data_IF_385681699294
#
_entry.id   IF_385681699294
#
_cell.length_a   1.000
_cell.length_b   1.000
_cell.length_c   1.000
_cell.angle_alpha   90.00
_cell.angle_beta   90.00
_cell.angle_gamma   90.00
#
_symmetry.space_group_name_H-M   'P 1'
#
loop_
_entity.id
_entity.type
_entity.pdbx_description
1 polymer ?
#
# COMPACT_ATOMS: atom_id res chain seq x y z
N UNK A 1 16.11 11.70 18.93
CA UNK A 1 14.66 12.10 19.36
C UNK A 1 14.94 12.44 20.75
N UNK A 2 15.82 11.17 21.51
CA UNK A 2 16.29 12.07 23.14
C UNK A 2 17.09 13.04 23.28
N UNK A 3 18.09 13.16 22.54
CA UNK A 3 18.86 14.46 22.29
C UNK A 3 17.70 15.90 22.24
N UNK A 4 17.15 16.41 21.74
CA UNK A 4 15.35 17.06 21.73
C UNK A 4 14.98 16.73 22.21
N UNK A 5 14.89 16.34 24.08
CA UNK A 5 14.26 16.20 25.34
C UNK A 5 13.24 15.13 24.65
N UNK A 6 13.08 14.40 23.36
CA UNK A 6 11.87 13.35 23.30
C UNK A 6 11.91 11.70 23.86
N UNK A 7 11.39 11.58 24.80
CA UNK A 7 11.43 9.99 24.69
C UNK A 7 10.17 9.15 24.31
N UNK A 8 10.73 7.65 23.71
CA UNK A 8 9.47 7.36 22.77
C UNK A 8 8.70 6.55 24.03
N UNK A 9 7.95 6.17 23.79
CA UNK A 9 6.82 5.58 24.38
C UNK A 9 6.90 3.54 23.70
N UNK A 10 7.01 3.69 22.59
CA UNK A 10 7.05 2.53 21.60
C UNK A 10 7.77 2.78 20.29
N UNK A 11 8.03 1.47 19.69
CA UNK A 11 9.08 1.55 18.90
C UNK A 11 8.20 0.98 17.79
N UNK A 12 8.56 1.48 16.62
CA UNK A 12 8.05 0.65 15.35
C UNK A 12 9.26 0.63 14.34
N UNK A 13 9.52 -0.93 14.22
CA UNK A 13 10.89 -1.38 13.43
C UNK A 13 10.23 -1.66 12.17
N UNK A 14 10.15 -1.56 11.19
CA UNK A 14 10.15 -2.16 10.11
C UNK A 14 11.60 -2.41 9.74
N UNK A 15 11.21 -4.02 8.94
CA UNK A 15 11.97 -4.81 8.68
C UNK A 15 11.02 -5.93 8.27
N UNK A 16 11.97 -6.48 6.87
CA UNK A 16 11.44 -7.43 5.83
C UNK A 16 11.30 -8.66 6.65
N UNK A 17 11.34 -9.68 7.61
CA UNK A 17 10.94 -10.62 8.43
C UNK A 17 10.97 -10.01 9.48
N UNK A 18 10.18 -10.98 10.21
CA UNK A 18 9.80 -10.71 11.91
C UNK A 18 11.33 -10.64 12.84
N UNK A 19 10.91 -9.72 13.68
CA UNK A 19 12.38 -9.87 14.30
C UNK A 19 12.71 -11.03 15.35
N UNK A 20 13.68 -11.16 15.56
CA UNK A 20 14.45 -12.22 16.55
C UNK A 20 14.03 -11.42 18.24
N UNK A 21 13.65 -12.37 18.63
CA UNK A 21 13.34 -12.04 20.29
C UNK A 21 14.54 -11.65 21.12
N UNK A 22 15.62 -12.07 20.49
CA UNK A 22 17.06 -11.02 21.29
C UNK A 22 17.40 -9.95 20.64
N UNK A 23 17.31 -9.69 19.50
CA UNK A 23 16.67 -7.99 18.54
C UNK A 23 15.86 -7.52 19.59
N UNK A 24 14.93 -8.03 19.70
CA UNK A 24 13.61 -7.31 20.14
C UNK A 24 13.88 -6.86 22.00
N UNK A 25 14.81 -7.52 22.93
CA UNK A 25 15.22 -7.04 24.05
C UNK A 25 16.34 -6.39 23.87
N UNK A 26 17.14 -6.13 22.93
CA UNK A 26 18.54 -5.40 22.59
C UNK A 26 17.71 -4.18 22.67
N UNK A 27 16.83 -4.17 21.87
CA UNK A 27 16.12 -2.45 21.35
C UNK A 27 15.63 -2.00 22.77
N UNK A 28 14.92 -2.51 23.24
CA UNK A 28 14.15 -2.52 24.94
C UNK A 28 15.02 -1.95 25.71
N UNK A 29 16.30 -2.98 25.72
CA UNK A 29 17.12 -2.21 26.38
C UNK A 29 18.06 -0.87 26.30
N UNK A 30 18.53 -0.43 24.67
CA UNK A 30 19.28 0.77 23.97
C UNK A 30 18.31 1.96 24.09
N UNK A 31 17.12 1.54 23.83
CA UNK A 31 16.01 2.59 24.00
C UNK A 31 15.12 2.76 25.35
N UNK A 32 15.45 2.11 26.07
CA UNK A 32 15.10 1.90 27.47
C UNK A 32 13.26 1.89 27.23
N UNK A 33 12.95 1.25 26.61
CA UNK A 33 10.98 0.96 26.19
C UNK A 33 10.64 -0.30 26.95
N UNK A 34 9.75 -0.93 27.31
CA UNK A 34 9.39 -1.92 27.86
C UNK A 34 9.02 -2.52 25.85
N UNK A 35 10.11 -4.64 26.52
CA UNK A 35 10.13 -4.74 25.25
C UNK A 35 8.58 -5.14 24.52
N UNK A 36 7.49 -5.58 24.97
CA UNK A 36 5.96 -5.52 24.61
C UNK A 36 5.59 -4.11 23.84
N UNK A 37 6.39 -3.13 24.09
CA UNK A 37 6.29 -1.67 22.96
C UNK A 37 6.92 -1.73 22.08
N UNK A 38 8.24 -2.44 21.45
CA UNK A 38 9.00 -2.76 20.76
C UNK A 38 8.07 -3.32 19.57
N UNK A 39 7.46 -3.11 18.55
CA UNK A 39 7.13 -3.46 17.29
C UNK A 39 7.53 -4.14 16.19
N UNK A 40 7.60 -5.41 16.12
CA UNK A 40 7.87 -5.58 14.09
C UNK A 40 6.98 -4.99 13.49
N UNK A 41 7.65 -4.02 12.76
CA UNK A 41 6.62 -3.86 10.98
C UNK A 41 7.14 -4.64 9.78
N UNK A 42 6.89 -5.98 10.11
CA UNK A 42 7.89 -6.55 8.72
C UNK A 42 6.85 -6.70 7.26
N UNK A 43 7.20 -6.98 6.21
CA UNK A 43 6.60 -7.43 5.27
C UNK A 43 5.16 -8.13 5.11
N UNK A 44 4.25 -7.64 5.17
CA UNK A 44 2.70 -7.95 4.90
C UNK A 44 2.45 -8.65 3.12
N UNK A 45 1.53 -9.33 2.71
CA UNK A 45 0.99 -9.74 1.84
C UNK A 45 -0.23 -8.40 0.83
N UNK A 46 -0.32 -7.57 2.17
CA UNK A 46 -1.12 -6.37 1.46
C UNK A 46 -1.49 -5.49 2.90
N UNK A 47 -1.81 -4.44 2.77
CA UNK A 47 -1.84 -3.20 3.65
C UNK A 47 -2.73 -3.16 4.61
N UNK A 48 -4.24 -4.14 4.59
CA UNK A 48 -5.12 -4.66 5.47
C UNK A 48 -4.60 -5.19 6.18
N UNK A 49 -3.59 -6.01 6.36
CA UNK A 49 -2.84 -6.89 7.01
C UNK A 49 -1.84 -6.19 8.26
N UNK A 50 -1.90 -4.85 8.26
CA UNK A 50 -0.51 -4.27 9.01
C UNK A 50 -1.70 -3.49 10.32
N UNK A 51 -2.58 -3.42 10.83
CA UNK A 51 -3.76 -3.47 11.80
C UNK A 51 -3.46 -4.47 12.15
N UNK A 52 -3.89 -5.20 11.99
CA UNK A 52 -4.02 -7.27 12.53
C UNK A 52 -2.52 -7.54 13.15
N UNK A 53 -1.72 -7.39 12.47
CA UNK A 53 0.04 -7.05 12.94
C UNK A 53 0.20 -6.15 14.34
N UNK A 54 -0.78 -5.32 14.37
CA UNK A 54 -0.32 -4.14 15.25
C UNK A 54 -1.14 -4.57 16.38
N UNK A 55 -2.22 -5.14 16.24
CA UNK A 55 -3.05 -5.71 17.00
C UNK A 55 -2.78 -6.86 18.39
N UNK A 56 -2.37 -8.32 17.16
CA UNK A 56 -1.25 -9.28 17.52
C UNK A 56 0.13 -8.86 18.51
N UNK A 57 0.46 -7.66 18.43
CA UNK A 57 1.57 -7.22 19.53
C UNK A 57 0.85 -6.69 20.10
N UNK A 58 -0.41 -5.86 20.96
CA UNK A 58 -0.81 -5.73 21.56
C UNK A 58 -0.73 -4.11 21.69
N UNK A 59 -0.47 -3.51 20.34
CA UNK A 59 0.01 -1.90 20.14
C UNK A 59 -1.25 -1.34 20.55
N UNK A 60 -2.58 -1.64 20.37
CA UNK A 60 -3.38 -0.63 20.88
C UNK A 60 -3.70 -0.68 22.34
N UNK A 61 -3.00 -1.81 22.91
CA UNK A 61 -3.42 -1.43 24.75
C UNK A 61 -2.18 -0.43 25.04
N UNK A 62 -1.04 -0.69 24.30
CA UNK A 62 0.02 0.21 24.95
C UNK A 62 -0.63 1.58 24.49
N UNK A 63 -1.02 2.10 23.50
CA UNK A 63 -1.72 3.49 23.00
C UNK A 63 -2.74 3.94 23.55
N UNK A 64 -3.69 2.75 24.24
CA UNK A 64 -4.89 3.22 25.17
C UNK A 64 -4.07 3.83 26.33
N UNK A 65 -3.58 2.72 27.40
CA UNK A 65 -2.68 2.70 28.57
C UNK A 65 -1.95 4.19 28.42
N UNK A 66 -0.89 4.44 27.32
CA UNK A 66 -0.40 5.42 27.67
C UNK A 66 -1.56 6.83 27.83
N UNK A 67 -2.19 7.10 26.77
CA UNK A 67 -3.27 7.98 26.94
C UNK A 67 -4.37 8.15 27.65
N UNK A 68 -4.90 6.73 28.60
CA UNK A 68 -5.63 6.91 29.82
C UNK A 68 -7.16 6.41 29.21
N UNK A 69 -7.02 6.28 28.05
CA UNK A 69 -8.04 5.75 27.26
C UNK A 69 -9.05 4.02 27.65
N UNK A 70 -10.41 4.40 28.49
CA UNK A 70 -10.39 2.54 28.83
C UNK A 70 -10.98 2.11 27.12
N UNK A 71 -11.42 0.84 27.61
CA UNK A 71 -11.61 0.10 26.92
C UNK A 71 -10.85 -0.64 25.63
N UNK A 72 -9.31 -0.63 25.66
CA UNK A 72 -9.08 -1.15 24.91
C UNK A 72 -9.17 -2.49 24.40
N UNK A 73 -9.99 -3.30 24.92
CA UNK A 73 -10.08 -4.65 25.17
C UNK A 73 -11.69 -4.80 24.01
N UNK A 74 -11.83 -3.74 23.64
CA UNK A 74 -13.15 -3.66 22.94
C UNK A 74 -12.68 -3.44 21.08
N UNK A 75 -11.66 -3.98 20.68
CA UNK A 75 -11.32 -3.40 19.16
C UNK A 75 -11.97 -5.07 18.19
N UNK A 76 -12.78 -4.83 18.04
CA UNK A 76 -13.32 -5.57 16.60
C UNK A 76 -12.44 -5.22 14.69
N UNK A 77 -11.74 -5.87 14.79
CA UNK A 77 -11.10 -6.19 13.23
C UNK A 77 -11.73 -7.21 12.61
N UNK A 78 -12.78 -7.79 12.86
CA UNK A 78 -13.18 -9.08 11.94
C UNK A 78 -13.53 -8.34 10.55
N UNK A 79 -13.90 -7.40 10.15
CA UNK A 79 -14.48 -6.60 8.85
C UNK A 79 -12.39 -6.27 8.07
N UNK A 80 -12.19 -6.39 9.17
CA UNK A 80 -10.53 -6.39 8.51
C UNK A 80 -9.90 -7.36 8.08
N UNK A 81 -10.19 -8.34 8.85
CA UNK A 81 -9.39 -9.84 8.45
C UNK A 81 -10.33 -10.29 7.27
N UNK A 82 -11.07 -10.61 7.96
CA UNK A 82 -12.06 -11.38 6.35
C UNK A 82 -12.65 -10.37 5.27
N UNK A 83 -13.10 -8.96 5.74
CA UNK A 83 -13.57 -8.47 4.50
C UNK A 83 -12.33 -7.78 3.02
N UNK A 84 -11.05 -7.34 3.82
CA UNK A 84 -10.08 -6.69 3.20
C UNK A 84 -8.88 -7.67 2.81
N UNK A 85 -8.63 -8.30 4.17
CA UNK A 85 -7.35 -8.63 4.31
C UNK A 85 -7.52 -9.99 3.36
N UNK A 86 -8.23 -11.08 3.84
CA UNK A 86 -8.04 -12.10 3.46
C UNK A 86 -8.85 -12.22 2.17
N UNK A 87 -10.05 -11.13 1.98
CA UNK A 87 -10.52 -11.49 0.59
C UNK A 87 -9.72 -10.51 -0.53
N UNK A 88 -8.75 -9.75 -0.50
CA UNK A 88 -7.72 -9.68 -1.34
C UNK A 88 -6.43 -10.87 -1.69
N UNK A 89 -6.51 -11.16 -0.37
CA UNK A 89 -5.08 -12.36 -0.49
C UNK A 89 -6.08 -14.05 -1.70
N UNK A 90 -7.29 -13.54 -1.22
CA UNK A 90 -7.86 -14.71 -1.95
C UNK A 90 -7.76 -14.51 -3.59
N UNK A 91 -8.11 -13.55 -3.77
CA UNK A 91 -8.46 -13.58 -5.13
C UNK A 91 -7.22 -13.40 -6.29
N UNK A 92 -7.51 -14.83 -6.82
CA UNK A 92 -7.22 -15.50 -8.29
C UNK A 92 -7.12 -15.23 -9.57
N UNK A 93 -8.36 -14.80 -9.79
CA UNK A 93 -9.06 -14.43 -11.65
C UNK A 93 -8.46 -12.93 -11.83
N UNK A 94 -7.26 -12.88 -12.65
CA UNK A 94 -6.72 -11.35 -13.14
C UNK A 94 -7.72 -10.85 -13.83
N UNK A 95 -8.01 -9.24 -14.07
CA UNK A 95 -8.18 -8.75 -14.61
C UNK A 95 -7.31 -7.11 -15.11
N UNK A 96 -6.77 -7.00 -15.89
CA UNK A 96 -5.85 -6.31 -16.38
C UNK A 96 -6.43 -4.83 -17.05
N UNK A 97 -6.05 -3.94 -16.45
CA UNK A 97 -6.45 -2.31 -16.57
C UNK A 97 -4.99 -1.82 -16.99
N UNK A 98 -5.57 -0.93 -18.28
CA UNK A 98 -4.09 0.07 -18.88
C UNK A 98 -4.15 1.29 -18.00
N UNK A 99 -3.40 2.16 -16.99
CA UNK A 99 -3.45 3.12 -16.50
C UNK A 99 -3.14 3.96 -17.38
N UNK A 100 -3.27 4.87 -18.21
CA UNK A 100 -2.42 5.92 -19.13
C UNK A 100 -2.41 7.11 -18.17
N UNK A 101 -0.94 6.91 -17.61
CA UNK A 101 -0.32 8.06 -16.46
C UNK A 101 0.71 9.33 -17.65
N UNK A 102 0.92 9.59 -17.04
CA UNK A 102 2.00 10.99 -17.35
C UNK A 102 3.37 10.55 -15.92
N UNK A 103 3.12 9.77 -15.02
CA UNK A 103 4.17 9.52 -13.89
C UNK A 103 4.37 8.19 -13.82
N UNK A 104 4.23 6.75 -14.91
CA UNK A 104 4.38 5.77 -14.98
C UNK A 104 5.05 5.29 -14.22
N UNK A 105 6.54 5.44 -13.62
CA UNK A 105 7.56 5.43 -12.47
C UNK A 105 7.05 5.91 -11.31
N UNK A 106 6.14 6.63 -11.07
CA UNK A 106 5.99 7.26 -9.57
C UNK A 106 4.25 6.67 -9.15
N UNK A 107 4.52 5.58 -8.86
CA UNK A 107 3.02 4.74 -8.27
C UNK A 107 1.86 6.08 -7.19
N UNK A 108 2.61 6.72 -6.39
CA UNK A 108 2.23 7.76 -5.43
C UNK A 108 1.25 8.87 -6.04
N UNK A 109 2.04 9.36 -7.21
CA UNK A 109 0.95 10.26 -7.97
C UNK A 109 -0.64 9.88 -7.86
N UNK A 110 -0.63 7.82 -8.24
CA UNK A 110 -1.74 7.64 -8.93
C UNK A 110 -3.00 6.79 -7.12
N UNK A 111 -1.89 6.99 -6.02
CA UNK A 111 -2.05 5.99 -5.04
C UNK A 111 -3.94 5.69 -4.75
N UNK A 112 -4.63 6.95 -4.25
CA UNK A 112 -6.13 6.96 -4.71
C UNK A 112 -6.75 5.87 -5.69
N UNK A 113 -6.36 6.59 -7.01
CA UNK A 113 -6.74 5.47 -8.27
C UNK A 113 -6.80 4.35 -7.92
N UNK A 114 -5.74 3.89 -7.63
CA UNK A 114 -4.90 2.02 -7.57
C UNK A 114 -6.07 1.69 -6.36
N UNK A 115 -6.21 2.43 -4.88
CA UNK A 115 -6.55 2.18 -4.13
C UNK A 115 -8.42 1.74 -4.54
N UNK A 116 -8.90 2.61 -4.96
CA UNK A 116 -10.36 3.06 -5.37
C UNK A 116 -10.52 1.40 -6.41
N UNK A 117 -9.47 1.09 -7.70
CA UNK A 117 -9.66 -0.30 -8.29
C UNK A 117 -9.27 -1.44 -7.43
N UNK A 118 -8.10 -1.39 -6.45
CA UNK A 118 -8.52 -2.58 -5.69
C UNK A 118 -8.93 -2.64 -5.16
N UNK A 119 -10.40 -1.65 -4.43
CA UNK A 119 -11.53 -2.09 -3.61
C UNK A 119 -12.63 -2.94 -4.77
N UNK A 120 -12.86 -1.59 -6.03
CA UNK A 120 -13.78 -2.44 -6.78
C UNK A 120 -13.48 -3.38 -7.20
N UNK A 121 -11.85 -3.69 -7.75
CA UNK A 121 -11.69 -5.32 -8.10
C UNK A 121 -11.99 -6.44 -7.20
N UNK A 122 -11.82 -6.00 -5.32
CA UNK A 122 -11.89 -6.83 -4.41
C UNK A 122 -14.37 -7.11 -4.53
N UNK A 123 -14.76 -6.50 -4.98
CA UNK A 123 -16.47 -6.78 -5.00
C UNK A 123 -16.87 -7.36 -6.43
N UNK A 124 -15.58 -7.13 -7.19
CA UNK A 124 -15.87 -7.95 -8.81
C UNK A 124 -15.29 -9.23 -8.58
N UNK A 125 -14.95 -10.03 -7.16
CA UNK A 125 -14.25 -11.06 -7.17
C UNK A 125 -12.97 -11.14 -8.23
N UNK A 126 -12.18 -9.99 -8.67
CA UNK A 126 -10.95 -9.87 -9.71
C UNK A 126 -9.58 -9.55 -9.13
N UNK A 127 -8.80 -9.73 -9.58
CA UNK A 127 -7.21 -9.80 -9.12
C UNK A 127 -6.94 -8.70 -10.43
N UNK A 128 -6.65 -7.73 -9.64
CA UNK A 128 -6.18 -5.72 -10.73
C UNK A 128 -4.62 -6.42 -10.80
N UNK A 129 -4.61 -6.56 -12.51
CA UNK A 129 -3.12 -6.74 -12.72
C UNK A 129 -3.58 -4.98 -13.31
N UNK A 130 -2.73 -4.09 -12.94
CA UNK A 130 -1.86 -2.86 -13.77
C UNK A 130 -0.94 -2.98 -14.56
N UNK A 131 -1.33 -2.47 -16.21
CA UNK A 131 -0.63 -1.81 -16.73
C UNK A 131 -0.62 -0.63 -16.72
N UNK A 132 1.51 0.33 -17.10
CA UNK A 132 1.36 1.47 -17.14
C UNK A 132 1.51 1.36 -18.08
N UNK A 133 1.09 2.62 -18.71
CA UNK A 133 1.03 3.23 -20.26
C UNK A 133 1.74 4.82 -19.84
N UNK A 134 2.30 5.05 -20.75
CA UNK A 134 2.84 6.79 -20.42
C UNK A 134 1.95 7.46 -21.55
N UNK A 135 1.32 8.39 -21.21
CA UNK A 135 0.21 9.21 -21.96
C UNK A 135 1.04 9.62 -23.31
N UNK A 136 2.33 10.13 -23.26
CA UNK A 136 3.48 10.66 -23.94
C UNK A 136 3.97 9.82 -25.39
N UNK A 137 3.67 8.13 -25.09
CA UNK A 137 4.08 7.43 -25.52
C UNK A 137 3.06 6.98 -26.59
N UNK A 138 1.67 7.25 -26.26
CA UNK A 138 0.73 7.11 -27.20
C UNK A 138 0.37 8.37 -28.37
N UNK A 139 1.48 9.36 -28.25
CA UNK A 139 1.16 10.68 -29.21
C UNK A 139 2.07 10.41 -30.72
N UNK A 140 1.62 11.36 -31.99
CA UNK A 140 2.30 10.23 -32.76
C UNK A 140 3.73 10.71 -33.01
N UNK A 141 4.55 11.70 -32.43
CA UNK A 141 5.57 11.92 -32.29
C UNK A 141 6.43 10.83 -31.65
N UNK A 142 5.95 9.91 -30.58
CA UNK A 142 6.56 9.21 -29.99
C UNK A 142 7.32 8.20 -30.65
N UNK A 143 8.74 8.11 -30.12
CA UNK A 143 10.06 6.57 -30.97
C UNK A 143 9.27 5.47 -31.26
N UNK A 144 9.57 4.89 -31.83
CA UNK A 144 9.44 3.50 -32.17
C UNK A 144 10.34 2.95 -31.71
N UNK A 145 10.24 1.65 -30.84
CA UNK A 145 9.07 0.72 -31.02
C UNK A 145 8.46 1.36 -29.58
N UNK A 146 8.84 2.32 -29.11
CA UNK A 146 7.72 2.36 -27.55
C UNK A 146 6.76 3.09 -27.85
N UNK A 147 6.23 3.72 -29.30
CA UNK A 147 4.72 3.75 -29.35
C UNK A 147 3.71 2.32 -29.64
N UNK A 148 4.38 1.42 -30.65
CA UNK A 148 3.93 0.40 -30.57
C UNK A 148 3.59 -0.56 -29.59
N UNK A 149 4.77 -0.43 -28.36
CA UNK A 149 4.64 -1.36 -27.42
C UNK A 149 3.53 -0.55 -26.42
N UNK A 150 3.48 0.83 -26.25
CA UNK A 150 2.36 1.45 -25.26
C UNK A 150 0.81 0.90 -26.26
N UNK A 151 0.13 0.99 -27.33
CA UNK A 151 -0.80 0.38 -27.98
C UNK A 151 -1.06 -0.68 -27.75
N UNK A 152 0.24 -1.80 -27.54
CA UNK A 152 -0.20 -3.16 -27.56
C UNK A 152 -0.75 -3.53 -26.11
N UNK A 153 -0.13 -2.92 -25.36
CA UNK A 153 -0.53 -2.69 -23.97
C UNK A 153 -2.04 -2.58 -23.57
N UNK A 154 -2.43 -1.06 -24.43
CA UNK A 154 -3.38 -0.93 -24.31
C UNK A 154 -4.68 -1.67 -25.14
N UNK A 155 -4.15 -1.86 -25.96
CA UNK A 155 -5.36 -3.03 -26.91
C UNK A 155 -5.33 -4.64 -26.01
N UNK A 156 -4.51 -5.25 -25.30
CA UNK A 156 -4.69 -5.78 -25.25
C UNK A 156 -4.99 -5.96 -23.08
N UNK A 157 -5.36 -4.73 -22.98
CA UNK A 157 -6.06 -4.56 -21.24
C UNK A 157 -7.62 -4.63 -21.44
N UNK A 158 -8.05 -5.46 -20.05
CA UNK A 158 -9.42 -5.34 -20.19
C UNK A 158 -10.37 -3.87 -19.63
N UNK A 159 -9.48 -3.07 -19.74
CA UNK A 159 -10.31 -2.01 -19.51
C UNK A 159 -8.66 -0.71 -19.32
N UNK A 160 -9.25 0.20 -19.80
CA UNK A 160 -8.40 1.66 -20.07
C UNK A 160 -8.76 2.47 -18.72
N UNK A 161 -7.85 3.39 -18.17
CA UNK A 161 -8.43 4.08 -16.53
C UNK A 161 -7.53 5.47 -17.58
N UNK A 162 -8.22 6.60 -17.75
CA UNK A 162 -7.44 7.53 -17.89
C UNK A 162 -7.40 8.73 -16.65
N UNK A 163 -6.45 8.52 -15.66
CA UNK A 163 -7.09 9.41 -14.90
C UNK A 163 -6.62 10.98 -15.31
N UNK A 164 -6.64 12.08 -14.23
CA UNK A 164 -6.40 13.41 -14.56
C UNK A 164 -4.91 13.12 -14.34
N UNK A 165 -4.43 14.57 -15.21
CA UNK A 165 -3.17 14.81 -15.94
C UNK A 165 -3.17 16.15 -15.09
N UNK A 166 -1.57 16.80 -14.49
CA UNK A 166 -1.26 18.27 -14.70
C UNK A 166 -0.43 18.45 -15.81
N UNK A 167 -0.74 19.83 -15.94
CA UNK A 167 0.03 20.69 -17.74
C UNK A 167 -0.36 19.57 -18.52
N UNK A 168 0.33 20.38 -19.73
CA UNK A 168 -0.06 20.11 -21.33
C UNK A 168 0.62 18.96 -21.89
N UNK A 169 1.59 18.25 -21.16
CA UNK A 169 2.01 17.13 -21.57
C UNK A 169 1.71 15.87 -21.70
N UNK A 170 1.42 14.60 -23.07
CA UNK A 170 0.87 14.04 -22.79
C UNK A 170 -0.86 13.76 -22.93
N UNK A 171 -0.98 15.23 -23.04
CA UNK A 171 -2.46 15.65 -23.50
C UNK A 171 -3.62 14.66 -24.69
N UNK A 172 -2.30 14.59 -25.76
CA UNK A 172 -2.84 14.53 -27.14
C UNK A 172 -2.89 12.62 -27.39
N UNK A 173 -2.04 11.76 -26.55
CA UNK A 173 -2.12 10.53 -26.04
C UNK A 173 -2.87 10.08 -25.40
N UNK A 174 -3.73 11.12 -24.49
CA UNK A 174 -4.97 10.30 -23.80
C UNK A 174 -6.30 10.97 -24.38
N UNK A 175 -6.47 11.65 -25.41
CA UNK A 175 -7.64 12.02 -26.25
C UNK A 175 -7.60 10.99 -27.66
N UNK A 176 -6.26 10.10 -28.18
CA UNK A 176 -6.02 9.26 -29.31
C UNK A 176 -6.89 7.81 -28.42
#
# INVERSE_FOLDING_TARGET
>A
LRSLGLSPNMLACRCEKPLEESVRQKLALFCHVPQEHVLTMHDVSNIWRVPLMMERQGAHHVVCRQLGLPNADKLDLTVWKHALADRWDSLTEPVSIAMVGKYTGLSDAYLSVIKSLQHACMEAKLKLQLEWVEASDLEDGAPEPTRTAAWAKLSAAGGVLVPGGFGSRGVEGKIS
#
